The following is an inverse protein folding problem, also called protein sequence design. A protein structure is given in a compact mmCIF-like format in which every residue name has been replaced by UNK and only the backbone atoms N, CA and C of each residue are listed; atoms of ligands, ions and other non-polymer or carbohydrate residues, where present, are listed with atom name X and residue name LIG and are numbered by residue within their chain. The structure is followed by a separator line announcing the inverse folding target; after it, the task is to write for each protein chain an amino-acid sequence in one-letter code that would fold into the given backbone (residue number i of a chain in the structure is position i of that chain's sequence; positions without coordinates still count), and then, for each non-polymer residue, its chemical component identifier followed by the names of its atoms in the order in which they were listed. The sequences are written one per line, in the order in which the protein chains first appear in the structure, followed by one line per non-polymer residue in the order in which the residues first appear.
data_IF_477576773248
#
_entry.id   IF_477576773248
#
_cell.length_a   1.000
_cell.length_b   1.000
_cell.length_c   1.000
_cell.angle_alpha   90.00
_cell.angle_beta   90.00
_cell.angle_gamma   90.00
#
_symmetry.space_group_name_H-M   'P 1'
#
loop_
_entity.id
_entity.type
_entity.pdbx_description
1 polymer ?
#
# COMPACT_ATOMS: atom_id res chain seq x y z
N UNK A 1 -20.57 -14.09 -5.92
CA UNK A 1 -20.27 -12.97 -5.63
C UNK A 1 -19.22 -12.57 -6.47
N UNK A 2 -18.90 -11.16 -7.01
CA UNK A 2 -17.59 -10.20 -7.32
C UNK A 2 -17.12 -9.71 -6.49
N UNK A 3 -15.27 -9.96 -6.65
CA UNK A 3 -14.43 -9.28 -5.88
C UNK A 3 -14.70 -8.11 -6.22
N UNK A 4 -14.18 -6.86 -5.42
CA UNK A 4 -14.60 -5.58 -5.84
C UNK A 4 -12.49 -4.73 -5.59
N UNK A 5 -12.25 -4.21 -6.86
CA UNK A 5 -10.97 -3.77 -7.00
C UNK A 5 -11.19 -1.91 -6.69
N UNK A 6 -10.55 -1.77 -5.57
CA UNK A 6 -11.12 0.01 -5.19
C UNK A 6 -9.36 0.17 -5.96
N UNK A 7 -10.07 1.71 -6.33
CA UNK A 7 -8.61 2.55 -7.06
C UNK A 7 -9.19 4.04 -6.37
N UNK A 8 -10.11 4.35 -5.89
CA UNK A 8 -10.66 5.68 -5.34
C UNK A 8 -9.44 6.24 -4.24
N UNK A 9 -8.69 5.45 -3.68
CA UNK A 9 -7.44 5.83 -2.94
C UNK A 9 -5.97 5.06 -3.19
N UNK A 10 -6.32 5.12 -4.19
CA UNK A 10 -4.64 4.65 -4.56
C UNK A 10 -3.36 5.58 -4.68
N UNK A 11 -2.97 5.41 -3.43
CA UNK A 11 -1.58 6.30 -2.76
C UNK A 11 -0.39 5.88 -4.10
N UNK A 12 0.05 6.95 -4.71
CA UNK A 12 0.98 6.92 -5.91
C UNK A 12 2.62 6.83 -4.91
N UNK A 13 3.38 5.77 -3.78
CA UNK A 13 3.92 6.03 -2.95
C UNK A 13 5.32 5.18 -3.82
N UNK A 14 5.44 4.87 -5.24
CA UNK A 14 6.93 4.09 -5.30
C UNK A 14 7.06 4.08 -6.62
N UNK A 15 7.91 4.39 -7.12
CA UNK A 15 9.38 4.71 -5.86
C UNK A 15 9.11 5.81 -5.82
N UNK A 16 8.92 6.05 -4.20
CA UNK A 16 8.57 7.40 -3.71
C UNK A 16 9.46 7.98 -3.02
N UNK A 17 9.83 9.41 -3.16
CA UNK A 17 10.62 10.25 -2.44
C UNK A 17 10.80 10.57 -1.35
N UNK A 18 10.24 9.58 -0.25
CA UNK A 18 10.16 9.46 1.03
C UNK A 18 9.84 10.81 1.51
N UNK A 19 10.32 10.73 3.23
CA UNK A 19 10.39 12.57 3.89
C UNK A 19 8.99 13.21 4.04
N UNK A 20 8.93 13.72 5.16
CA UNK A 20 7.83 15.26 5.40
C UNK A 20 8.67 16.37 4.06
N UNK A 21 7.63 16.94 3.34
CA UNK A 21 8.46 17.76 2.33
C UNK A 21 8.65 19.23 2.64
N UNK A 22 8.08 19.88 4.03
CA UNK A 22 8.05 20.70 4.74
C UNK A 22 9.37 20.47 6.12
N UNK A 23 9.72 19.38 6.27
CA UNK A 23 10.24 18.85 7.42
C UNK A 23 9.87 18.55 8.84
N UNK A 24 9.90 17.48 9.35
CA UNK A 24 9.16 16.98 10.39
C UNK A 24 10.62 16.77 11.38
N UNK A 25 10.75 17.79 12.93
CA UNK A 25 11.78 18.16 12.98
C UNK A 25 11.59 16.64 14.06
N UNK A 26 10.91 15.78 14.18
CA UNK A 26 10.45 14.86 15.09
C UNK A 26 11.48 13.66 13.82
N UNK A 27 12.57 13.32 13.97
CA UNK A 27 13.25 11.71 13.36
C UNK A 27 13.01 10.59 14.14
N UNK A 28 12.06 10.29 15.23
CA UNK A 28 11.30 9.30 15.48
C UNK A 28 10.00 8.70 14.44
N UNK A 29 10.30 7.75 14.14
CA UNK A 29 9.19 7.40 13.43
C UNK A 29 7.66 7.43 14.29
N UNK A 30 6.73 8.08 13.64
CA UNK A 30 5.28 7.57 14.12
C UNK A 30 4.56 6.62 14.00
N UNK A 31 4.36 5.95 15.00
CA UNK A 31 4.00 4.99 15.20
C UNK A 31 2.29 5.11 14.90
N UNK A 32 1.65 5.79 14.85
CA UNK A 32 0.10 6.39 13.82
C UNK A 32 0.27 7.69 13.13
N UNK A 33 1.38 7.96 12.30
CA UNK A 33 1.29 8.91 11.49
C UNK A 33 2.14 9.10 10.30
N UNK A 34 1.96 10.06 9.43
CA UNK A 34 3.00 9.98 8.48
C UNK A 34 4.35 9.93 8.34
N UNK A 35 4.89 9.91 6.99
CA UNK A 35 6.20 9.72 6.87
C UNK A 35 7.21 10.78 7.41
N UNK A 36 8.18 10.59 8.18
CA UNK A 36 9.17 11.24 8.73
C UNK A 36 10.48 11.79 7.26
N UNK A 37 10.71 12.57 7.79
CA UNK A 37 12.41 13.30 6.47
C UNK A 37 12.85 11.68 5.75
N UNK A 38 13.36 11.17 6.47
CA UNK A 38 14.23 9.89 6.33
C UNK A 38 13.37 8.72 6.05
N UNK A 39 12.21 8.67 6.28
CA UNK A 39 11.53 7.56 5.91
C UNK A 39 10.82 7.23 4.41
N UNK A 40 11.11 6.18 3.42
CA UNK A 40 10.58 5.67 2.17
C UNK A 40 9.53 5.02 2.51
N UNK A 41 8.18 5.28 2.33
CA UNK A 41 7.20 4.56 2.63
C UNK A 41 6.84 3.49 1.07
N UNK A 42 6.56 2.16 1.69
CA UNK A 42 6.30 1.30 0.24
C UNK A 42 4.45 1.63 -0.39
N UNK A 43 4.62 1.07 -1.21
CA UNK A 43 3.20 1.23 -2.39
C UNK A 43 2.85 0.17 -1.38
N UNK A 44 1.66 0.10 -0.77
CA UNK A 44 0.94 -0.98 -0.48
C UNK A 44 -0.18 -1.17 -1.51
N UNK A 45 -0.42 -2.48 -1.03
CA UNK A 45 -2.08 -3.73 -1.38
C UNK A 45 -2.39 -4.03 -0.42
N UNK A 46 -3.82 -3.65 -0.10
CA UNK A 46 -4.33 -3.75 1.17
C UNK A 46 -5.30 -5.11 1.15
N UNK A 47 -5.34 -5.63 1.45
CA UNK A 47 -6.71 -6.93 1.44
C UNK A 47 -7.87 -6.90 2.31
N UNK A 48 -8.83 -7.26 2.08
CA UNK A 48 -10.05 -6.98 3.04
C UNK A 48 -11.21 -7.89 3.13
N UNK A 49 -12.11 -8.69 4.12
CA UNK A 49 -11.85 -8.65 5.36
C UNK A 49 -10.85 -9.31 5.72
N UNK A 50 -10.13 -8.99 7.15
CA UNK A 50 -9.24 -9.75 7.47
C UNK A 50 -10.02 -9.48 9.09
N UNK A 51 -9.71 -10.58 10.23
CA UNK A 51 -10.55 -10.27 11.51
C UNK A 51 -9.24 -10.04 12.19
N UNK A 52 -7.88 -10.54 12.37
CA UNK A 52 -6.80 -10.65 12.90
C UNK A 52 -5.49 -9.90 11.91
N UNK A 53 -4.56 -10.02 12.40
CA UNK A 53 -3.18 -9.18 11.91
C UNK A 53 -1.81 -10.54 11.67
N UNK A 54 -2.31 -11.62 12.40
CA UNK A 54 -1.29 -12.61 13.21
C UNK A 54 -1.58 -13.40 12.61
N UNK A 55 -2.32 -13.89 11.45
CA UNK A 55 -2.48 -14.58 10.26
C UNK A 55 -2.98 -14.48 8.81
N UNK A 56 -2.65 -15.54 7.88
CA UNK A 56 -3.35 -14.81 6.74
C UNK A 56 -4.83 -15.21 6.66
N UNK A 57 -5.53 -13.99 6.55
CA UNK A 57 -7.41 -14.56 6.19
C UNK A 57 -7.53 -14.71 5.50
N UNK A 58 -7.56 -14.43 3.83
CA UNK A 58 -8.10 -14.53 2.66
C UNK A 58 -6.76 -15.25 1.76
N UNK A 59 -6.18 -15.84 1.60
CA UNK A 59 -4.94 -16.83 1.11
C UNK A 59 -4.80 -16.63 0.08
N UNK A 60 -5.91 -16.83 -0.87
CA UNK A 60 -6.24 -17.11 -2.38
C UNK A 60 -5.87 -15.20 -2.99
N UNK A 61 -6.36 -14.56 -2.23
CA UNK A 61 -6.57 -13.26 -2.38
C UNK A 61 -4.68 -12.61 -2.28
N UNK A 62 -4.61 -12.94 -1.56
CA UNK A 62 -2.86 -12.79 -1.31
C UNK A 62 -2.14 -13.48 -2.37
N UNK A 63 -1.88 -14.26 -2.41
CA UNK A 63 -1.41 -15.23 -3.17
C UNK A 63 -1.79 -14.65 -5.21
N UNK A 64 -2.96 -13.95 -5.20
CA UNK A 64 -3.16 -13.64 -6.37
C UNK A 64 -2.52 -12.78 -6.77
N UNK A 65 -2.73 -11.35 -5.68
CA UNK A 65 -2.23 -10.20 -6.19
C UNK A 65 -0.55 -10.19 -5.76
N UNK A 66 0.32 -11.16 -5.15
CA UNK A 66 2.01 -11.78 -5.31
C UNK A 66 2.36 -11.97 -6.21
N UNK A 67 1.26 -13.09 -6.85
CA UNK A 67 1.55 -13.72 -8.10
C UNK A 67 1.41 -12.61 -9.45
N UNK A 68 0.21 -11.61 -9.64
CA UNK A 68 0.13 -10.74 -10.22
C UNK A 68 1.69 -9.55 -9.96
N UNK A 69 2.14 -9.22 -8.76
CA UNK A 69 3.30 -8.68 -8.25
C UNK A 69 4.15 -8.90 -8.96
N UNK A 70 4.50 -10.31 -8.45
CA UNK A 70 5.83 -11.62 -8.49
C UNK A 70 5.93 -11.35 -10.30
N UNK A 71 5.36 -12.00 -11.15
CA UNK A 71 5.09 -12.46 -12.79
C UNK A 71 4.86 -11.08 -13.51
N UNK A 72 3.55 -10.89 -13.61
CA UNK A 72 3.14 -9.91 -14.31
C UNK A 72 3.46 -8.14 -14.38
N UNK A 73 3.83 -7.73 -13.19
CA UNK A 73 4.88 -6.38 -12.70
C UNK A 73 6.20 -6.56 -12.85
N UNK A 74 6.78 -7.82 -12.10
CA UNK A 74 8.24 -7.93 -11.77
C UNK A 74 8.60 -7.58 -10.73
N UNK A 75 7.85 -7.41 -9.55
CA UNK A 75 8.53 -6.48 -8.31
C UNK A 75 8.74 -7.42 -7.00
N UNK A 76 8.96 -9.17 -7.42
CA UNK A 76 9.14 -9.59 -6.54
C UNK A 76 10.38 -9.34 -5.59
N UNK A 77 11.62 -9.03 -6.29
CA UNK A 77 12.39 -8.72 -5.49
C UNK A 77 12.20 -7.64 -4.21
N UNK A 78 11.57 -6.55 -4.72
CA UNK A 78 10.82 -5.26 -3.72
C UNK A 78 9.21 -5.52 -2.86
N UNK A 79 8.81 -7.02 -3.15
CA UNK A 79 7.88 -7.37 -2.39
C UNK A 79 7.77 -7.93 -1.48
N UNK A 80 7.15 -7.84 -0.12
CA UNK A 80 6.90 -8.84 0.83
C UNK A 80 5.31 -8.92 1.35
N UNK A 81 5.08 -9.90 1.80
CA UNK A 81 3.48 -9.78 2.73
C UNK A 81 3.73 -9.33 3.60
N UNK A 82 3.43 -8.50 4.44
CA UNK A 82 3.02 -8.12 5.88
C UNK A 82 2.50 -8.97 6.84
N UNK A 83 2.72 -9.85 7.41
CA UNK A 83 2.02 -10.68 8.38
C UNK A 83 2.61 -10.36 10.14
N UNK A 84 2.09 -9.81 11.26
CA UNK A 84 2.29 -9.84 12.28
C UNK A 84 2.66 -10.64 13.29
N UNK A 85 2.49 -10.82 14.68
CA UNK A 85 2.71 -12.07 15.28
C UNK A 85 1.84 -11.62 16.39
N UNK A 86 0.91 -12.59 17.33
CA UNK A 86 0.67 -12.62 18.19
C UNK A 86 1.17 -11.40 19.69
N UNK A 87 2.26 -11.21 20.15
CA UNK A 87 3.11 -10.26 20.46
C UNK A 87 3.10 -8.88 20.12
N UNK A 88 2.73 -8.34 18.37
CA UNK A 88 2.73 -7.21 18.16
C UNK A 88 1.67 -6.46 18.52
N UNK A 89 1.99 -5.05 18.52
CA UNK A 89 0.76 -4.39 19.23
C UNK A 89 -0.13 -3.63 18.17
N UNK A 90 -1.39 -4.08 18.22
CA UNK A 90 -2.56 -4.02 17.24
C UNK A 90 -2.61 -2.41 16.40
N UNK A 91 -2.15 -1.33 16.94
CA UNK A 91 -1.79 -0.04 16.94
C UNK A 91 -0.29 -0.11 15.70
N UNK A 92 0.20 -0.78 15.76
CA UNK A 92 1.65 -0.66 14.84
C UNK A 92 2.33 -1.66 14.38
N UNK A 93 1.94 -2.83 14.65
CA UNK A 93 1.76 -3.84 13.95
C UNK A 93 2.90 -4.02 12.00
N UNK A 94 2.19 -3.12 11.76
CA UNK A 94 2.53 -2.67 10.14
C UNK A 94 3.63 -2.04 10.11
N UNK A 95 4.17 -1.32 10.84
CA UNK A 95 5.43 -0.84 10.91
C UNK A 95 6.38 -1.72 11.33
N UNK A 96 5.60 -2.31 12.48
CA UNK A 96 6.94 -3.18 13.21
C UNK A 96 7.30 -4.72 12.30
N UNK A 97 6.07 -4.84 11.75
CA UNK A 97 6.39 -5.88 10.46
C UNK A 97 7.09 -5.35 9.29
N UNK A 98 6.79 -4.52 8.95
CA UNK A 98 7.88 -3.48 7.71
C UNK A 98 9.31 -3.17 8.27
N UNK A 99 9.39 -2.63 9.37
CA UNK A 99 11.12 -2.96 10.14
C UNK A 99 11.71 -4.20 9.91
N UNK A 100 10.85 -5.22 10.64
CA UNK A 100 11.56 -6.36 10.79
C UNK A 100 11.89 -7.31 9.43
N UNK A 101 11.40 -6.46 8.84
CA UNK A 101 11.42 -7.69 6.90
C UNK A 101 12.12 -6.43 5.68
N UNK A 102 12.98 -5.91 6.80
CA UNK A 102 14.12 -4.70 5.60
C UNK A 102 13.56 -4.02 5.16
N UNK A 103 12.46 -3.38 5.02
CA UNK A 103 11.26 -2.29 4.29
C UNK A 103 11.36 -2.70 3.12
N UNK A 104 10.10 -3.16 2.89
CA UNK A 104 10.31 -4.02 1.43
C UNK A 104 9.52 -2.62 1.06
N UNK A 105 9.72 -2.45 -0.34
CA UNK A 105 9.17 -1.06 -1.40
C UNK A 105 7.88 -1.43 -1.58
N UNK A 106 7.49 -2.37 -1.36
CA UNK A 106 6.22 -2.71 -1.68
C UNK A 106 5.36 -3.50 -1.06
N UNK A 107 4.36 -3.76 -0.19
CA UNK A 107 3.92 -4.86 0.76
C UNK A 107 2.55 -5.21 0.35
N UNK A 108 2.47 -6.62 0.63
CA UNK A 108 0.83 -7.00 0.43
C UNK A 108 0.37 -7.12 1.68
N UNK A 109 -0.80 -7.16 2.40
CA UNK A 109 -1.16 -7.43 3.67
C UNK A 109 -2.58 -7.30 3.99
N UNK A 110 -3.66 -8.16 4.61
CA UNK A 110 -4.66 -7.56 5.42
C UNK A 110 -5.03 -7.11 6.05
N UNK A 111 -6.26 -5.79 5.98
CA UNK A 111 -6.36 -5.10 7.04
C UNK A 111 -7.50 -6.06 7.83
N UNK A 112 -7.68 -5.62 8.94
CA UNK A 112 -8.96 -5.60 10.02
C UNK A 112 -9.80 -4.50 10.00
N UNK A 113 -9.16 -3.19 9.57
CA UNK A 113 -10.09 -2.04 8.90
C UNK A 113 -10.30 -1.81 7.52
N UNK A 114 -11.31 -1.15 7.64
CA UNK A 114 -11.96 -0.71 5.98
C UNK A 114 -11.96 0.97 6.47
N UNK A 115 -11.61 2.08 5.45
CA UNK A 115 -11.37 3.30 5.96
C UNK A 115 -11.93 4.30 4.55
N UNK A 116 -12.60 3.23 3.18
CA UNK A 116 -12.77 3.57 2.31
C UNK A 116 -14.11 3.27 1.90
N UNK A 117 -14.19 3.43 0.49
CA UNK A 117 -15.50 2.97 -0.21
C UNK A 117 -15.76 1.32 -0.12
N UNK A 118 -14.46 0.76 -0.30
CA UNK A 118 -14.37 -0.80 0.27
C UNK A 118 -15.30 -1.24 0.88
N UNK A 119 -15.45 -0.40 2.37
CA UNK A 119 -15.85 -1.34 3.44
C UNK A 119 -17.65 -0.73 2.88
N UNK A 120 -17.97 -0.12 2.28
CA UNK A 120 -19.52 -0.93 1.96
C UNK A 120 -19.63 -1.66 1.43
N UNK A 121 -18.61 -2.05 0.33
CA UNK A 121 -18.54 -3.55 -0.51
C UNK A 121 -18.56 -4.75 0.59
N UNK A 122 -17.57 -4.59 1.35
CA UNK A 122 -17.46 -5.68 2.31
C UNK A 122 -18.50 -5.75 3.35
N UNK A 123 -19.04 -4.93 3.81
CA UNK A 123 -20.14 -4.86 4.57
C UNK A 123 -21.72 -5.40 3.82
N UNK A 124 -21.81 -4.42 2.79
CA UNK A 124 -23.13 -5.16 2.09
C UNK A 124 -23.17 -6.00 1.34
N UNK A 125 -22.02 -6.82 0.80
CA UNK A 125 -22.32 -7.63 -0.55
C UNK A 125 -21.27 -8.85 0.38
N UNK A 126 -20.18 -8.62 1.28
CA UNK A 126 -19.74 -10.16 1.62
C UNK A 126 -18.46 -9.88 1.34
N UNK A 127 -17.98 -9.04 0.28
CA UNK A 127 -17.19 -9.45 -0.53
C UNK A 127 -15.48 -9.34 -0.44
N UNK A 128 -14.66 -10.12 -0.90
CA UNK A 128 -13.03 -9.54 -0.40
C UNK A 128 -13.01 -8.19 -1.81
N UNK A 129 -12.26 -7.15 -0.88
CA UNK A 129 -11.95 -6.00 -1.40
C UNK A 129 -10.46 -6.35 -1.61
N UNK A 130 -9.71 -5.20 -2.39
CA UNK A 130 -8.03 -4.98 -3.10
C UNK A 130 -8.16 -3.52 -3.20
N UNK A 131 -7.12 -2.77 -2.69
CA UNK A 131 -6.90 -1.70 -3.25
C UNK A 131 -5.17 -0.78 -3.07
N UNK A 132 -5.06 0.04 -3.02
CA UNK A 132 -3.69 0.38 -3.43
C UNK A 132 -3.60 1.82 -2.29
N UNK A 133 -2.02 2.22 -1.72
CA UNK A 133 -1.83 2.93 -0.56
C UNK A 133 -0.60 3.47 -0.39
N UNK A 134 -0.12 3.69 0.10
CA UNK A 134 0.82 4.03 1.66
C UNK A 134 0.75 2.76 2.74
N UNK A 135 2.01 2.81 3.46
CA UNK A 135 1.71 2.32 4.64
C UNK A 135 0.69 2.55 5.73
N UNK A 136 0.66 3.37 6.10
CA UNK A 136 -0.17 3.90 7.13
C UNK A 136 -0.93 5.11 6.87
N UNK A 137 -1.80 6.14 7.54
CA UNK A 137 -2.43 6.98 7.11
C UNK A 137 -2.11 8.37 5.84
N UNK A 138 -2.01 7.66 4.95
CA UNK A 138 -1.61 8.58 3.44
C UNK A 138 -0.27 9.58 3.49
N UNK A 139 0.08 10.13 3.09
CA UNK A 139 1.35 11.32 2.63
C UNK A 139 1.09 11.98 3.58
N UNK A 140 2.13 13.29 4.18
CA UNK A 140 2.41 14.55 5.17
C UNK A 140 1.25 15.19 4.88
N UNK A 141 0.90 15.66 3.63
CA UNK A 141 -0.19 16.68 3.16
C UNK A 141 -1.78 16.30 3.45
N UNK A 142 -1.97 14.56 3.91
CA UNK A 142 -3.02 14.31 3.33
C UNK A 142 -4.31 14.83 4.16
N UNK A 143 -5.12 15.51 3.97
CA UNK A 143 -6.59 16.33 4.25
C UNK A 143 -5.99 17.58 4.78
N UNK A 144 -4.86 18.19 4.17
CA UNK A 144 -4.31 19.73 4.42
C UNK A 144 -4.16 20.91 3.33
N UNK A 145 -4.02 22.04 3.63
CA UNK A 145 -4.41 22.74 2.16
C UNK A 145 -2.87 22.65 1.68
N UNK A 146 -1.71 21.78 2.03
CA UNK A 146 -1.12 21.19 0.87
C UNK A 146 -0.81 20.33 0.19
N UNK A 147 -2.06 19.54 0.07
CA UNK A 147 -2.45 18.79 -0.53
C UNK A 147 -3.20 19.38 -1.85
N UNK A 148 -2.02 19.29 -2.68
CA UNK A 148 -1.16 19.69 -3.89
C UNK A 148 -0.77 18.91 -4.93
N UNK A 149 -0.84 18.98 -5.66
CA UNK A 149 0.11 18.32 -7.35
C UNK A 149 1.21 18.58 -7.37
N UNK A 150 1.73 20.13 -6.95
CA UNK A 150 3.03 20.74 -6.66
C UNK A 150 4.06 20.30 -5.50
N UNK A 151 3.25 19.88 -4.42
CA UNK A 151 3.45 19.03 -3.40
C UNK A 151 3.73 17.57 -3.12
N UNK A 152 3.11 17.51 -4.43
CA UNK A 152 2.99 15.61 -4.30
C UNK A 152 4.14 15.45 -5.25
N UNK A 153 4.34 16.37 -6.21
CA UNK A 153 5.70 15.98 -7.21
C UNK A 153 6.84 16.22 -6.76
N UNK A 154 7.20 17.25 -6.01
CA UNK A 154 8.06 17.23 -5.13
C UNK A 154 8.37 16.32 -4.00
N UNK A 155 7.26 15.83 -3.58
CA UNK A 155 7.40 14.88 -2.61
C UNK A 155 8.02 13.86 -3.30
N UNK A 156 7.41 13.38 -4.00
CA UNK A 156 7.92 11.87 -5.35
C UNK A 156 9.48 12.21 -5.57
N UNK A 157 9.85 13.37 -5.43
CA UNK A 157 10.96 13.49 -6.59
C UNK A 157 12.52 12.86 -5.47
N UNK A 158 13.31 12.64 -5.94
CA UNK A 158 14.47 11.55 -6.03
C UNK A 158 15.51 12.29 -6.68
N UNK A 159 15.59 13.13 -7.81
CA UNK A 159 16.59 13.31 -8.41
C UNK A 159 17.21 14.42 -8.03
N UNK A 160 17.31 15.25 -7.32
CA UNK A 160 17.92 16.52 -6.81
C UNK A 160 18.97 15.69 -5.27
N UNK A 161 20.06 16.04 -4.84
CA UNK A 161 21.26 15.37 -3.68
C UNK A 161 21.01 15.78 -2.86
N UNK A 162 19.25 15.57 -2.20
CA UNK A 162 19.38 15.21 -0.95
C UNK A 162 18.39 14.25 -0.28
N UNK A 163 18.44 13.15 -1.28
CA UNK A 163 17.28 11.65 -1.02
C UNK A 163 18.13 10.46 -2.16
N UNK A 164 19.00 9.90 -1.15
CA UNK A 164 20.23 8.82 -1.81
C UNK A 164 19.27 7.38 -2.13
N UNK A 165 18.19 7.82 -2.70
CA UNK A 165 17.34 6.75 -2.88
C UNK A 165 16.36 6.22 -3.86
N UNK A 166 16.21 4.86 -4.56
CA UNK A 166 15.58 4.80 -5.78
C UNK A 166 16.27 5.42 -7.03
N UNK A 167 15.36 5.15 -8.50
CA UNK A 167 16.28 5.47 -9.66
C UNK A 167 16.73 6.70 -9.88
N UNK A 168 17.15 7.72 -9.61
CA UNK A 168 16.89 9.05 -9.57
C UNK A 168 16.20 9.71 -10.55
N UNK A 169 14.88 9.74 -10.19
CA UNK A 169 13.95 10.46 -10.99
C UNK A 169 13.34 11.83 -10.51
N UNK A 170 12.76 11.87 -11.48
CA UNK A 170 11.67 13.24 -11.28
C UNK A 170 10.39 13.15 -10.56
N UNK A 171 9.54 14.07 -9.75
CA UNK A 171 8.79 13.88 -9.06
C UNK A 171 7.35 13.22 -9.90
N UNK A 172 7.31 14.38 -10.88
CA UNK A 172 6.24 13.59 -12.42
C UNK A 172 6.73 11.94 -12.71
N UNK A 173 8.12 11.56 -13.07
CA UNK A 173 8.13 10.31 -13.47
C UNK A 173 7.68 9.21 -12.75
N UNK A 174 8.34 9.77 -11.47
CA UNK A 174 7.51 8.78 -10.17
C UNK A 174 6.62 8.33 -9.81
N UNK A 175 5.39 9.73 -9.88
CA UNK A 175 4.03 10.12 -10.22
C UNK A 175 3.14 8.92 -10.90
N UNK A 176 3.88 9.07 -12.37
CA UNK A 176 3.52 8.34 -13.50
C UNK A 176 3.84 6.84 -13.77
N UNK A 177 5.02 7.03 -13.07
CA UNK A 177 5.38 4.95 -12.69
C UNK A 177 4.76 4.55 -11.82
N UNK A 178 4.29 5.04 -10.89
CA UNK A 178 3.26 4.48 -9.19
C UNK A 178 1.99 4.18 -10.34
N UNK A 179 1.36 5.14 -10.90
CA UNK A 179 -0.04 4.70 -11.93
C UNK A 179 0.30 3.56 -12.36
N UNK A 180 1.11 3.71 -13.15
CA UNK A 180 1.36 3.31 -14.41
C UNK A 180 1.46 1.52 -13.79
N UNK A 181 2.02 1.19 -12.83
CA UNK A 181 2.16 0.01 -11.91
C UNK A 181 0.92 -0.53 -11.23
N UNK A 182 -0.04 0.79 -10.87
CA UNK A 182 -1.20 0.51 -9.78
C UNK A 182 -2.13 -0.14 -10.94
N UNK A 183 -2.31 0.80 -11.63
CA UNK A 183 -3.53 0.25 -12.88
C UNK A 183 -2.85 -0.83 -13.86
N UNK A 184 -1.90 -1.37 -14.19
CA UNK A 184 -1.40 -2.98 -14.67
C UNK A 184 -1.75 -3.97 -13.75
N UNK A 185 -1.57 -3.78 -12.08
CA UNK A 185 -1.71 -4.57 -11.48
C UNK A 185 -3.24 -4.56 -11.06
N UNK A 186 -3.93 -3.47 -11.03
CA UNK A 186 -5.08 -3.57 -10.88
C UNK A 186 -6.03 -4.46 -12.22
N UNK A 187 -5.67 -3.79 -13.14
CA UNK A 187 -6.46 -4.73 -14.38
C UNK A 187 -5.80 -6.19 -14.82
N UNK A 188 -4.70 -6.68 -14.24
CA UNK A 188 -4.67 -7.82 -14.08
C UNK A 188 -5.08 -8.30 -12.98
N UNK A 189 -5.26 -8.23 -11.50
CA UNK A 189 -6.35 -8.61 -10.58
C UNK A 189 -7.67 -8.75 -11.61
N UNK A 190 -8.62 -7.74 -11.87
CA UNK A 190 -9.72 -7.63 -12.73
C UNK A 190 -10.06 -8.86 -13.57
N UNK A 191 -9.02 -9.00 -14.55
CA UNK A 191 -9.31 -10.34 -15.40
C UNK A 191 -9.12 -11.44 -14.97
N UNK A 192 -8.27 -11.76 -14.02
CA UNK A 192 -8.11 -12.83 -13.25
C UNK A 192 -9.20 -13.63 -11.87
N UNK A 193 -9.84 -12.20 -11.53
CA UNK A 193 -11.21 -12.62 -10.61
C UNK A 193 -12.41 -12.35 -11.83
N UNK A 194 -12.20 -12.06 -13.00
CA UNK A 194 -13.65 -12.00 -13.42
C UNK A 194 -13.99 -13.52 -14.38
N UNK A 195 -12.54 -14.27 -14.77
CA UNK A 195 -12.54 -15.47 -15.08
C UNK A 195 -12.60 -16.45 -13.80
N UNK A 196 -11.79 -16.40 -12.39
CA UNK A 196 -11.78 -17.17 -11.34
C UNK A 196 -12.04 -16.53 -10.22
N UNK A 197 -12.84 -16.37 -9.77
CA UNK A 197 -13.44 -15.17 -8.53
C UNK A 197 -12.97 -15.94 -7.48
N UNK A 198 -12.02 -15.07 -6.33
CA UNK A 198 -11.82 -15.69 -4.98
C UNK A 198 -12.76 -15.22 -4.04
N UNK A 199 -13.42 -16.34 -4.00
CA UNK A 199 -14.53 -16.15 -2.82
C UNK A 199 -14.21 -15.43 -1.21
N UNK A 200 -14.43 -14.55 -0.76
CA UNK A 200 -14.54 -14.32 0.81
C UNK A 200 -14.45 -15.72 1.72
N UNK A 201 -13.20 -15.97 2.14
CA UNK A 201 -13.32 -17.23 3.05
C UNK A 201 -14.64 -17.09 3.94
N UNK A 202 -15.26 -16.14 4.68
CA UNK A 202 -15.82 -15.76 5.80
C UNK A 202 -17.64 -16.13 5.32
N UNK A 203 -17.34 -16.15 3.82
CA UNK A 203 -19.15 -16.74 3.58
C UNK A 203 -19.42 -17.89 3.39
N UNK A 204 -20.49 -18.09 4.01
CA UNK A 204 -20.70 -19.43 4.39
C UNK A 204 -21.78 -20.14 3.07
#
# INVERSE_FOLDING_TARGET
MTNYVNLDMAGVNWPGGGGAPHGDPDPQPSESGYPKDTEIWPLRLYIGPSEDYDAVNQPGMVQLARWVGADAINVSAQMDVLVGNGSDAAATWKYDVWLRQDRPEVIVYEDTTARSDHASFQDNLGTITLGYGGLVDGYWCYHQTCDTLEEMTEWMDNSEPARPYGNNATGEENMVNSLDMITWWALYMFFHLDEQPVLNTYLD
#
